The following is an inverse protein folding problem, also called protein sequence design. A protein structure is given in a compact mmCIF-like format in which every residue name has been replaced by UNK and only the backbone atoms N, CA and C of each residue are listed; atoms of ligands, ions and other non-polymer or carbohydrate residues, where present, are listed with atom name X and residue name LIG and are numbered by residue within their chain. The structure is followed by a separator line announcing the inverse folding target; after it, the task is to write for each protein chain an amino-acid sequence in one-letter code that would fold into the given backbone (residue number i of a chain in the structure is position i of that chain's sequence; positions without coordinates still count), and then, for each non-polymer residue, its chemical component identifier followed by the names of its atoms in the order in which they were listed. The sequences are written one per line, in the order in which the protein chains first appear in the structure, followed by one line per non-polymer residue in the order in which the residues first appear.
data_IF_419897704566
#
_entry.id   IF_419897704566
#
_cell.length_a   1.000
_cell.length_b   1.000
_cell.length_c   1.000
_cell.angle_alpha   90.00
_cell.angle_beta   90.00
_cell.angle_gamma   90.00
#
_symmetry.space_group_name_H-M   'P 1'
#
loop_
_entity.id
_entity.type
_entity.pdbx_description
1 polymer ?
#
# COMPACT_ATOMS: atom_id res chain seq x y z
N UNK A 1 12.02 7.25 -13.90
CA UNK A 1 12.19 5.92 -13.51
C UNK A 1 11.06 5.88 -12.19
N UNK A 2 10.84 5.22 -12.31
CA UNK A 2 9.50 4.85 -10.97
C UNK A 2 10.42 3.86 -10.01
N UNK A 3 10.26 4.27 -8.87
CA UNK A 3 10.27 3.45 -8.07
C UNK A 3 9.68 1.61 -7.72
N UNK A 4 10.49 0.58 -7.45
CA UNK A 4 9.97 -0.79 -8.08
C UNK A 4 8.75 -0.71 -7.00
N UNK A 5 9.12 -0.47 -5.84
CA UNK A 5 8.01 -1.05 -5.28
C UNK A 5 6.55 0.04 -5.14
N UNK A 6 6.31 1.19 -5.78
CA UNK A 6 5.49 1.72 -6.14
C UNK A 6 4.85 1.12 -7.58
N UNK A 7 5.80 0.92 -8.68
CA UNK A 7 5.29 -0.45 -9.79
C UNK A 7 4.37 -1.33 -9.01
N UNK A 8 4.92 -2.44 -8.01
CA UNK A 8 4.14 -3.40 -7.79
C UNK A 8 2.56 -2.72 -7.11
N UNK A 9 2.75 -1.89 -6.80
CA UNK A 9 1.64 -1.10 -5.96
C UNK A 9 0.70 -0.97 -6.66
N UNK A 10 0.71 -0.33 -7.52
CA UNK A 10 -0.18 -0.23 -8.88
C UNK A 10 -0.21 -1.11 -9.67
N UNK A 11 0.51 -1.84 -9.85
CA UNK A 11 0.20 -3.66 -10.40
C UNK A 11 -1.21 -3.94 -9.34
N UNK A 12 -0.76 -4.53 -8.41
CA UNK A 12 -1.37 -5.12 -7.49
C UNK A 12 -2.74 -4.43 -7.37
N UNK A 13 -3.23 -2.82 -7.45
CA UNK A 13 -3.88 -1.80 -7.14
C UNK A 13 -4.89 -2.29 -8.83
N UNK A 14 -4.31 -2.61 -9.99
CA UNK A 14 -4.91 -2.42 -11.37
C UNK A 14 -5.06 -4.04 -11.27
N UNK A 15 -4.56 -5.06 -10.53
CA UNK A 15 -5.27 -6.41 -11.06
C UNK A 15 -6.72 -6.68 -10.08
N UNK A 16 -6.52 -6.24 -8.84
CA UNK A 16 -7.03 -6.38 -7.78
C UNK A 16 -8.25 -5.73 -7.64
N UNK A 17 -8.35 -4.66 -8.30
CA UNK A 17 -9.37 -3.74 -8.12
C UNK A 17 -10.10 -3.25 -9.52
N UNK A 18 -9.21 -2.66 -10.26
CA UNK A 18 -9.80 -1.84 -11.41
C UNK A 18 -10.08 -3.34 -12.78
N UNK A 19 -9.21 -4.07 -12.74
CA UNK A 19 -9.47 -5.18 -13.77
C UNK A 19 -10.63 -5.94 -13.39
N UNK A 20 -11.13 -6.43 -12.68
CA UNK A 20 -12.69 -6.89 -12.10
C UNK A 20 -13.65 -6.06 -12.34
N UNK A 21 -13.64 -5.05 -12.75
CA UNK A 21 -14.65 -4.22 -12.92
C UNK A 21 -14.78 -3.68 -14.35
N UNK A 22 -13.64 -3.42 -14.60
CA UNK A 22 -13.65 -2.46 -15.72
C UNK A 22 -12.78 -3.23 -16.76
N UNK A 23 -12.15 -4.26 -16.64
CA UNK A 23 -11.29 -4.59 -17.48
C UNK A 23 -11.86 -5.10 -18.76
N UNK A 24 -12.69 -5.89 -18.79
CA UNK A 24 -13.89 -6.38 -20.09
C UNK A 24 -14.68 -5.34 -20.69
N UNK A 25 -15.00 -4.21 -20.14
CA UNK A 25 -15.68 -3.15 -20.57
C UNK A 25 -14.74 -2.53 -21.41
N UNK A 26 -15.51 -1.65 -22.60
CA UNK A 26 -14.97 -0.58 -23.59
C UNK A 26 -14.87 0.95 -22.86
N UNK A 27 -13.57 1.54 -22.73
CA UNK A 27 -13.28 2.84 -22.13
C UNK A 27 -14.15 4.16 -22.14
N UNK A 28 -14.96 3.59 -23.44
CA UNK A 28 -16.24 4.71 -24.14
C UNK A 28 -17.25 4.92 -23.57
N UNK A 29 -17.81 3.42 -22.92
CA UNK A 29 -18.96 2.90 -21.96
C UNK A 29 -18.74 3.30 -20.38
N UNK A 30 -17.90 3.72 -19.83
CA UNK A 30 -17.52 3.97 -18.27
C UNK A 30 -17.91 5.57 -18.11
N UNK A 31 -19.27 5.31 -17.17
CA UNK A 31 -19.97 6.72 -16.96
C UNK A 31 -19.29 7.31 -15.59
N UNK A 32 -18.93 8.38 -15.59
CA UNK A 32 -18.42 9.00 -14.08
C UNK A 32 -19.03 8.94 -12.55
N UNK A 33 -20.63 8.15 -12.94
CA UNK A 33 -21.34 7.66 -11.40
C UNK A 33 -20.93 6.33 -11.30
N UNK A 34 -20.63 5.24 -12.30
CA UNK A 34 -19.92 4.13 -12.22
C UNK A 34 -18.97 4.15 -11.33
N UNK A 35 -17.67 5.16 -11.44
CA UNK A 35 -16.58 5.30 -11.35
C UNK A 35 -16.84 5.73 -9.73
N UNK A 36 -17.83 6.34 -9.18
CA UNK A 36 -18.09 7.36 -8.08
C UNK A 36 -18.89 6.22 -7.30
N UNK A 37 -19.41 5.06 -7.71
CA UNK A 37 -20.15 4.03 -6.83
C UNK A 37 -18.91 3.41 -6.37
N UNK A 38 -17.64 2.93 -7.98
CA UNK A 38 -16.80 1.76 -7.50
C UNK A 38 -16.03 2.55 -6.15
N UNK A 39 -15.53 3.86 -6.28
CA UNK A 39 -14.55 4.33 -5.36
C UNK A 39 -15.07 4.63 -3.90
N UNK A 40 -16.67 4.72 -3.75
CA UNK A 40 -16.96 4.52 -2.56
C UNK A 40 -17.38 3.31 -1.96
N UNK A 41 -17.69 2.02 -2.94
CA UNK A 41 -17.45 0.43 -2.68
C UNK A 41 -16.19 0.15 -2.29
N UNK A 42 -15.16 0.67 -2.57
CA UNK A 42 -13.75 0.55 -1.91
C UNK A 42 -13.57 0.98 -0.72
N UNK A 43 -13.95 2.10 -0.48
CA UNK A 43 -13.85 2.96 0.66
C UNK A 43 -14.22 2.19 1.51
N UNK A 44 -15.50 1.66 1.06
CA UNK A 44 -16.21 0.73 2.10
C UNK A 44 -15.81 -0.22 2.73
N UNK A 45 -14.72 -0.74 2.02
CA UNK A 45 -13.85 -2.27 2.26
C UNK A 45 -13.01 -2.30 2.43
N UNK A 46 -12.10 -1.39 1.81
CA UNK A 46 -10.26 -1.40 2.07
C UNK A 46 -9.79 -0.17 2.46
N UNK A 47 -10.80 1.08 2.99
CA UNK A 47 -10.20 2.27 3.21
C UNK A 47 -9.92 3.16 2.41
N UNK A 48 -10.09 4.16 2.92
CA UNK A 48 -9.73 5.27 2.29
C UNK A 48 -8.20 5.53 1.34
N UNK A 49 -7.53 4.99 1.90
CA UNK A 49 -5.63 4.89 0.92
C UNK A 49 -5.82 3.73 0.13
N UNK A 50 -6.26 2.72 0.06
CA UNK A 50 -6.50 1.95 -0.96
C UNK A 50 -7.19 2.25 -1.90
N UNK A 51 -8.51 2.69 -1.35
CA UNK A 51 -9.53 3.54 -2.40
C UNK A 51 -8.94 4.38 -3.33
N UNK A 52 -8.22 5.25 -2.61
CA UNK A 52 -7.30 6.17 -3.11
C UNK A 52 -6.29 6.02 -4.14
N UNK A 53 -5.28 5.01 -4.08
CA UNK A 53 -4.26 4.28 -4.71
C UNK A 53 -5.69 3.49 -5.67
N UNK A 54 -6.01 3.22 -5.58
CA UNK A 54 -6.83 2.40 -6.87
C UNK A 54 -7.44 3.36 -7.97
N UNK A 55 -8.36 4.33 -7.25
CA UNK A 55 -8.45 5.62 -8.02
C UNK A 55 -7.38 6.45 -8.76
N UNK A 56 -6.18 6.44 -8.39
CA UNK A 56 -5.11 7.33 -8.91
C UNK A 56 -4.61 6.51 -10.38
N UNK A 57 -4.90 5.22 -9.81
CA UNK A 57 -4.22 4.38 -10.97
C UNK A 57 -5.50 4.40 -12.32
N UNK A 58 -6.28 4.14 -11.85
CA UNK A 58 -7.33 4.34 -12.66
C UNK A 58 -7.38 5.36 -13.37
N UNK A 59 -7.49 6.75 -12.63
CA UNK A 59 -7.38 8.30 -13.52
C UNK A 59 -6.16 8.46 -14.27
N UNK A 60 -5.03 7.69 -14.15
CA UNK A 60 -3.77 7.67 -15.06
C UNK A 60 -3.85 6.90 -16.47
N UNK A 61 -4.62 6.07 -15.90
CA UNK A 61 -5.16 5.14 -17.04
C UNK A 61 -5.73 5.58 -18.36
N UNK A 62 -7.00 6.23 -17.69
CA UNK A 62 -7.91 7.37 -18.19
C UNK A 62 -7.68 8.50 -18.77
N UNK A 63 -5.90 8.90 -18.72
CA UNK A 63 -5.72 10.23 -18.95
C UNK A 63 -4.61 9.91 -19.65
N UNK A 64 -4.13 8.62 -19.97
CA UNK A 64 -3.21 7.83 -21.55
C UNK A 64 -3.91 7.39 -22.38
N UNK A 65 -5.33 7.12 -21.59
CA UNK A 65 -6.36 6.50 -22.93
C UNK A 65 -6.90 8.21 -23.59
N UNK A 66 -6.92 8.97 -22.97
CA UNK A 66 -6.98 10.80 -23.37
C UNK A 66 -6.09 11.00 -24.45
N UNK A 67 -5.06 11.04 -23.97
CA UNK A 67 -3.64 11.14 -24.74
C UNK A 67 -3.74 10.47 -26.39
N UNK A 68 -3.94 8.93 -26.15
CA UNK A 68 -4.03 8.39 -27.38
C UNK A 68 -5.74 8.73 -28.32
N UNK A 69 -6.24 9.81 -28.01
CA UNK A 69 -7.52 9.98 -28.28
C UNK A 69 -8.73 8.99 -28.12
N UNK A 70 -8.52 7.91 -27.44
CA UNK A 70 -9.58 6.78 -27.45
C UNK A 70 -10.69 7.35 -26.39
N UNK A 71 -10.43 8.05 -25.82
CA UNK A 71 -11.52 9.09 -25.66
C UNK A 71 -11.78 10.27 -25.02
N UNK A 72 -12.59 11.28 -25.45
CA UNK A 72 -12.73 12.61 -25.74
C UNK A 72 -12.25 13.40 -24.47
N UNK A 73 -12.53 12.92 -23.16
CA UNK A 73 -12.62 13.48 -21.95
C UNK A 73 -12.73 12.45 -20.93
N UNK A 74 -11.48 12.48 -19.43
CA UNK A 74 -11.47 11.93 -18.59
C UNK A 74 -12.57 11.65 -18.07
N UNK A 75 -13.67 10.25 -17.65
CA UNK A 75 -14.63 10.48 -16.64
C UNK A 75 -14.52 10.57 -15.51
N UNK A 76 -13.33 10.60 -14.74
CA UNK A 76 -12.77 10.13 -13.34
C UNK A 76 -12.70 11.85 -12.64
N UNK A 77 -12.15 12.85 -14.04
CA UNK A 77 -12.25 14.19 -13.40
C UNK A 77 -13.68 15.26 -12.93
N UNK A 78 -14.41 14.29 -13.76
CA UNK A 78 -16.03 14.87 -13.19
C UNK A 78 -15.98 15.12 -11.68
N UNK A 79 -16.96 16.14 -11.53
CA UNK A 79 -17.02 16.38 -10.22
C UNK A 79 -17.74 15.92 -9.25
N UNK A 80 -19.08 14.30 -9.55
CA UNK A 80 -19.04 13.18 -8.81
C UNK A 80 -18.32 12.42 -8.45
N UNK A 81 -17.35 12.30 -9.20
CA UNK A 81 -16.45 11.41 -8.23
C UNK A 81 -15.19 11.98 -6.73
N UNK A 82 -15.95 11.78 -6.19
CA UNK A 82 -15.36 11.83 -4.71
C UNK A 82 -14.28 11.37 -4.38
N UNK A 83 -13.07 11.61 -4.31
CA UNK A 83 -11.83 11.07 -4.19
C UNK A 83 -12.14 10.79 -2.32
N UNK A 84 -11.88 9.93 -1.22
CA UNK A 84 -11.76 10.04 -0.06
C UNK A 84 -10.45 10.48 0.39
N UNK A 85 -10.72 11.26 1.45
CA UNK A 85 -9.78 12.21 2.08
C UNK A 85 -8.65 11.18 2.94
N UNK A 86 -7.24 10.91 2.80
CA UNK A 86 -6.92 9.87 4.03
C UNK A 86 -7.04 10.93 5.18
N UNK A 87 -7.97 9.72 6.13
CA UNK A 87 -7.78 10.02 7.32
C UNK A 87 -6.41 10.26 7.89
N UNK A 88 -5.59 11.11 8.17
CA UNK A 88 -4.20 11.19 8.79
C UNK A 88 -3.97 10.74 10.13
N UNK A 89 -3.88 9.61 10.42
CA UNK A 89 -3.46 9.43 11.51
C UNK A 89 -2.18 10.08 12.62
N UNK A 90 -2.71 10.43 13.28
CA UNK A 90 -1.76 11.03 14.55
C UNK A 90 -0.82 9.98 15.06
N UNK A 91 0.39 9.80 14.28
CA UNK A 91 1.67 8.61 14.91
C UNK A 91 2.01 8.84 16.16
N UNK A 92 1.20 8.23 17.30
CA UNK A 92 1.44 8.67 18.60
C UNK A 92 2.75 7.92 19.00
N UNK A 93 4.24 8.82 19.18
CA UNK A 93 5.08 8.43 19.65
C UNK A 93 5.03 7.48 21.10
N UNK A 94 5.51 6.27 21.33
CA UNK A 94 5.34 5.42 22.49
C UNK A 94 6.58 6.05 23.43
N UNK A 95 6.00 6.20 25.09
CA UNK A 95 6.99 6.57 25.64
C UNK A 95 8.73 5.42 26.08
N UNK A 96 9.16 6.11 26.79
CA UNK A 96 10.51 4.76 26.53
C UNK A 96 9.89 3.60 27.24
N UNK A 97 9.49 3.57 28.11
CA UNK A 97 9.21 2.33 29.02
C UNK A 97 8.35 1.27 27.94
N UNK A 98 7.82 1.80 27.34
CA UNK A 98 7.11 1.04 26.32
C UNK A 98 7.80 0.29 25.08
N UNK A 99 8.77 1.26 25.13
CA UNK A 99 10.23 0.95 23.69
C UNK A 99 10.96 -0.26 25.06
N UNK A 100 11.57 0.16 25.91
CA UNK A 100 12.60 -0.56 26.75
C UNK A 100 11.66 -2.05 26.51
N UNK A 101 10.73 -2.27 27.35
CA UNK A 101 9.66 -3.81 27.63
C UNK A 101 9.90 -4.37 26.19
N UNK A 102 9.55 -3.84 24.68
CA UNK A 102 9.40 -4.19 23.40
C UNK A 102 11.06 -4.92 23.08
N UNK A 103 11.96 -4.09 23.38
CA UNK A 103 13.07 -4.22 22.95
C UNK A 103 13.16 -5.68 24.13
N UNK A 104 13.25 -5.98 25.37
CA UNK A 104 13.53 -6.70 26.39
C UNK A 104 12.74 -8.32 25.89
N UNK A 105 11.32 -8.28 25.32
CA UNK A 105 10.76 -8.83 24.47
C UNK A 105 11.17 -9.68 23.21
N UNK A 106 12.12 -9.38 22.68
CA UNK A 106 12.73 -10.05 21.77
C UNK A 106 13.94 -10.84 22.18
N UNK A 107 14.07 -11.74 21.68
CA UNK A 107 15.30 -12.53 21.84
C UNK A 107 16.99 -11.59 21.52
N UNK A 108 17.57 -11.69 22.50
CA UNK A 108 18.72 -11.00 22.55
C UNK A 108 19.59 -10.66 21.57
N UNK A 109 19.40 -11.65 20.46
CA UNK A 109 20.24 -11.29 19.28
C UNK A 109 19.50 -10.10 18.34
N UNK A 110 18.06 -9.58 18.74
CA UNK A 110 17.74 -8.50 18.26
C UNK A 110 17.90 -7.04 19.16
N UNK A 111 18.24 -7.08 20.12
CA UNK A 111 17.75 -5.89 20.88
C UNK A 111 18.47 -4.79 20.34
N UNK A 112 20.20 -5.15 19.74
CA UNK A 112 20.88 -3.99 18.83
C UNK A 112 20.27 -3.28 18.20
N UNK A 113 19.38 -4.29 16.96
CA UNK A 113 18.01 -4.07 15.83
C UNK A 113 17.11 -2.91 17.02
N UNK A 114 16.10 -3.64 17.78
CA UNK A 114 15.29 -2.69 18.28
C UNK A 114 15.65 -1.67 19.45
N UNK A 115 17.02 -1.25 19.85
CA UNK A 115 17.23 -0.22 20.54
C UNK A 115 17.50 0.88 19.62
N UNK A 116 18.45 0.88 18.32
CA UNK A 116 18.79 1.43 17.35
C UNK A 116 17.58 1.89 16.98
N UNK A 117 16.73 0.78 16.24
CA UNK A 117 15.19 1.04 15.37
C UNK A 117 14.51 2.52 16.32
N UNK A 118 14.66 2.30 17.93
CA UNK A 118 13.77 3.23 18.20
C UNK A 118 14.14 4.67 18.64
N UNK A 119 15.64 4.41 18.79
CA UNK A 119 16.44 5.42 19.40
C UNK A 119 16.74 6.65 18.16
N UNK A 120 16.82 6.40 16.90
CA UNK A 120 17.05 6.71 15.86
C UNK A 120 15.80 7.01 15.09
N UNK A 121 14.49 6.23 15.01
CA UNK A 121 13.35 6.25 13.95
C UNK A 121 13.79 5.95 12.53
N UNK A 122 14.87 4.58 12.60
CA UNK A 122 15.09 3.98 11.44
C UNK A 122 13.90 3.52 10.52
N UNK A 123 13.88 3.88 9.53
CA UNK A 123 13.21 3.01 8.54
C UNK A 123 13.74 0.90 8.58
N UNK A 124 12.73 0.38 8.59
CA UNK A 124 12.71 -1.09 8.89
C UNK A 124 13.67 -1.18 7.89
N UNK A 125 13.57 -1.14 6.19
CA UNK A 125 14.43 -1.18 5.63
C UNK A 125 15.80 -0.78 5.41
N UNK A 126 16.14 0.19 6.11
CA UNK A 126 17.88 0.54 6.29
C UNK A 126 18.62 -0.53 7.50
N UNK A 127 17.87 -1.29 8.43
CA UNK A 127 18.23 -2.66 9.31
C UNK A 127 18.35 -3.83 8.66
N UNK A 128 17.32 -3.99 7.28
CA UNK A 128 17.25 -4.75 6.86
C UNK A 128 18.98 -5.53 6.04
N UNK A 129 19.58 -4.47 6.00
CA UNK A 129 21.27 -4.84 5.11
C UNK A 129 22.20 -5.18 5.67
N UNK A 130 21.83 -5.21 7.00
CA UNK A 130 22.82 -5.22 7.95
C UNK A 130 23.73 -7.06 7.76
N UNK A 131 24.97 -7.53 7.35
CA UNK A 131 25.38 -8.68 6.96
C UNK A 131 25.02 -9.70 7.98
N UNK A 132 24.34 -10.51 7.84
CA UNK A 132 24.03 -11.93 8.45
C UNK A 132 24.97 -12.77 8.53
N UNK A 133 25.90 -12.29 9.64
CA UNK A 133 27.31 -13.10 9.96
C UNK A 133 26.95 -13.78 11.72
N UNK A 134 25.38 -14.64 11.28
CA UNK A 134 25.27 -15.38 11.97
C UNK A 134 24.31 -16.84 11.23
N UNK A 135 24.59 -17.94 10.77
CA UNK A 135 23.93 -18.89 10.67
C UNK A 135 22.06 -18.83 11.04
N UNK A 136 21.46 -18.15 10.63
CA UNK A 136 20.09 -18.68 10.78
C UNK A 136 20.19 -20.68 10.86
N UNK A 137 20.29 -21.19 11.74
CA UNK A 137 19.99 -22.95 11.81
C UNK A 137 18.40 -23.04 10.89
N UNK A 138 18.43 -23.97 10.35
CA UNK A 138 17.17 -24.60 9.86
C UNK A 138 15.95 -25.02 10.61
N UNK A 139 16.62 -25.03 12.22
CA UNK A 139 15.88 -25.36 12.93
C UNK A 139 14.57 -24.57 13.16
N UNK A 140 14.75 -23.33 12.88
CA UNK A 140 13.44 -22.18 13.20
C UNK A 140 12.30 -22.18 11.80
N UNK A 141 12.44 -22.97 10.91
CA UNK A 141 11.30 -23.22 9.60
C UNK A 141 10.51 -24.44 9.77
N UNK A 142 10.76 -25.18 10.85
CA UNK A 142 10.23 -26.61 11.26
C UNK A 142 8.95 -26.97 12.65
N UNK A 143 9.53 -25.27 13.48
CA UNK A 143 8.43 -25.49 14.57
C UNK A 143 7.17 -24.42 14.32
N UNK A 144 7.32 -23.80 13.18
CA UNK A 144 5.73 -23.34 12.89
C UNK A 144 5.13 -23.53 11.44
N UNK A 145 5.19 -24.63 11.44
CA UNK A 145 5.05 -25.59 10.32
C UNK A 145 4.25 -27.22 10.84
N UNK A 146 2.86 -26.90 11.19
CA UNK A 146 2.16 -27.94 11.68
C UNK A 146 1.60 -27.97 12.96
N UNK A 147 0.74 -27.79 13.41
CA UNK A 147 -0.57 -28.48 14.39
C UNK A 147 -0.58 -27.85 15.60
#
# INVERSE_FOLDING_TARGET
MVDPATALKYESSLRLHVVPVFGRRQLRTIKPSEIAAWVAGLDARFGASTARTAYLVMHGTLEVAVDDEAIKRNPAKARVVKVPAEKGGKTTAWSDEVVLRIVEGHPAQYWPIASIGAARGLRQASCSGWPRRTSISRRWLSEFGGR
#
